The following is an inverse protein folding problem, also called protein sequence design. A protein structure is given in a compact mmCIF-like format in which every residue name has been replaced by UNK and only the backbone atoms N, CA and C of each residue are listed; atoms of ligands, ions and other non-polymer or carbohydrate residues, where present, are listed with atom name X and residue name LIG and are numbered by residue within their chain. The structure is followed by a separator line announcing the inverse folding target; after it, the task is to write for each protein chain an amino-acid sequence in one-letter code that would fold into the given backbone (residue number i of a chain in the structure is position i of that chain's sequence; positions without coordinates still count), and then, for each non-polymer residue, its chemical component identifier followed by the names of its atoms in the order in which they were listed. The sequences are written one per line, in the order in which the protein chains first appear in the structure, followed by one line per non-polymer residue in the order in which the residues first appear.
data_IF_161621951274
#
_entry.id   IF_161621951274
#
_cell.length_a   1.000
_cell.length_b   1.000
_cell.length_c   1.000
_cell.angle_alpha   90.00
_cell.angle_beta   90.00
_cell.angle_gamma   90.00
#
_symmetry.space_group_name_H-M   'P 1'
#
loop_
_entity.id
_entity.type
_entity.pdbx_description
1 polymer ?
#
# COMPACT_ATOMS: atom_id res chain seq x y z
N UNK A 1 14.57 14.61 14.98
CA UNK A 1 15.53 13.41 14.35
C UNK A 1 14.67 12.32 14.80
N UNK A 2 14.26 12.17 16.23
CA UNK A 2 13.38 11.00 16.88
C UNK A 2 12.08 10.91 16.05
N UNK A 3 11.45 12.19 15.16
CA UNK A 3 10.34 11.47 14.64
C UNK A 3 10.75 10.87 13.47
N UNK A 4 11.71 10.77 12.39
CA UNK A 4 11.92 10.15 11.56
C UNK A 4 12.42 8.52 12.28
N UNK A 5 13.28 7.97 13.07
CA UNK A 5 13.10 6.86 13.49
C UNK A 5 12.15 6.05 14.20
N UNK A 6 11.03 7.01 15.17
CA UNK A 6 9.85 7.02 15.49
C UNK A 6 8.93 5.86 14.47
N UNK A 7 9.09 6.78 13.62
CA UNK A 7 7.97 6.41 12.31
C UNK A 7 8.70 5.29 11.75
N UNK A 8 9.31 4.47 11.66
CA UNK A 8 10.43 3.49 11.02
C UNK A 8 10.45 2.17 12.22
N UNK A 9 10.56 2.43 13.29
CA UNK A 9 10.25 1.91 14.29
C UNK A 9 9.12 0.30 14.13
N UNK A 10 9.94 -0.23 14.28
CA UNK A 10 8.47 -2.19 14.20
C UNK A 10 7.18 -1.61 14.99
N UNK A 11 6.44 -1.38 14.73
CA UNK A 11 5.24 -2.27 15.70
C UNK A 11 4.86 -2.91 16.23
N UNK A 12 4.30 -3.26 17.36
CA UNK A 12 4.30 -4.41 18.01
C UNK A 12 2.83 -4.59 17.52
N UNK A 13 2.50 -6.05 17.22
CA UNK A 13 0.71 -6.59 17.30
C UNK A 13 -0.07 -6.70 18.67
N UNK A 14 -0.46 -5.59 19.10
CA UNK A 14 -1.80 -6.15 20.36
C UNK A 14 -1.63 -6.99 20.86
N UNK A 15 -1.83 -7.05 22.23
CA UNK A 15 -2.10 -8.14 23.40
C UNK A 15 -3.18 -8.83 22.91
N UNK A 16 -3.47 -10.28 23.10
CA UNK A 16 -4.80 -10.57 22.47
C UNK A 16 -6.33 -10.17 23.33
N UNK A 17 -5.77 -9.89 24.52
CA UNK A 17 -7.07 -8.88 25.45
C UNK A 17 -7.25 -8.04 24.86
N UNK A 18 -6.32 -7.29 24.57
CA UNK A 18 -6.74 -5.98 24.03
C UNK A 18 -7.47 -6.20 22.48
N UNK A 19 -6.83 -6.76 21.50
CA UNK A 19 -7.40 -7.57 20.32
C UNK A 19 -9.42 -7.94 20.53
N UNK A 20 -9.50 -8.61 21.75
CA UNK A 20 -10.87 -8.97 22.21
C UNK A 20 -11.57 -8.07 22.52
N UNK A 21 -11.02 -6.56 23.04
CA UNK A 21 -12.10 -5.47 23.79
C UNK A 21 -12.18 -4.65 23.25
N UNK A 22 -11.17 -4.28 22.23
CA UNK A 22 -10.90 -2.87 22.21
C UNK A 22 -11.11 -2.90 20.17
N UNK A 23 -12.34 -1.86 19.96
CA UNK A 23 -12.70 -1.95 18.29
C UNK A 23 -11.26 -1.53 17.55
N UNK A 24 -10.82 -0.42 18.24
CA UNK A 24 -9.71 0.00 17.58
C UNK A 24 -8.56 -0.70 17.23
N UNK A 25 -8.19 -1.95 18.32
CA UNK A 25 -7.01 -2.39 17.63
C UNK A 25 -7.52 -3.56 16.70
N UNK A 26 -9.26 -3.53 17.10
CA UNK A 26 -9.88 -4.85 15.71
C UNK A 26 -9.58 -4.03 14.68
N UNK A 27 -9.72 -2.46 14.70
CA UNK A 27 -9.76 -2.14 12.87
C UNK A 27 -7.99 -2.09 12.50
N UNK A 28 -6.75 -1.58 14.13
CA UNK A 28 -6.20 -1.47 13.25
C UNK A 28 -5.13 -3.03 13.03
N UNK A 29 -5.59 -3.84 13.20
CA UNK A 29 -4.98 -5.04 12.88
C UNK A 29 -6.08 -5.74 11.71
N UNK A 30 -7.38 -5.35 11.09
CA UNK A 30 -7.79 -5.45 9.71
C UNK A 30 -7.27 -4.70 8.84
N UNK A 31 -6.56 -3.29 8.74
CA UNK A 31 -6.21 -2.48 8.02
C UNK A 31 -4.56 -2.83 7.65
N UNK A 32 -3.98 -3.58 9.17
CA UNK A 32 -2.23 -3.84 9.08
C UNK A 32 -2.48 -5.42 7.92
N UNK A 33 -3.34 -5.80 8.17
CA UNK A 33 -3.25 -7.46 7.41
C UNK A 33 -3.72 -6.67 5.72
N UNK A 34 -4.59 -6.33 5.77
CA UNK A 34 -5.30 -6.05 4.84
C UNK A 34 -3.97 -4.93 3.61
N UNK A 35 -3.39 -4.21 4.02
CA UNK A 35 -2.71 -3.57 3.42
C UNK A 35 -1.29 -4.05 3.41
N UNK A 36 -0.89 -5.45 4.40
CA UNK A 36 0.09 -6.30 3.96
C UNK A 36 -0.14 -7.29 2.98
N UNK A 37 -0.86 -7.92 2.85
CA UNK A 37 -1.37 -9.06 1.98
C UNK A 37 -1.83 -8.63 0.77
N UNK A 38 -2.81 -7.42 0.55
CA UNK A 38 -3.58 -6.94 -1.14
C UNK A 38 -2.32 -6.33 -1.67
N UNK A 39 -1.13 -5.70 -1.12
CA UNK A 39 0.12 -5.25 -1.94
C UNK A 39 1.00 -6.28 -2.27
N UNK A 40 0.97 -7.09 -1.78
CA UNK A 40 2.11 -8.36 -1.90
C UNK A 40 1.45 -9.48 -2.77
N UNK A 41 0.24 -9.25 -2.74
CA UNK A 41 -0.52 -10.63 -3.73
C UNK A 41 -0.64 -10.16 -4.86
N UNK A 42 -1.30 -8.72 -4.97
CA UNK A 42 -0.97 -7.62 -6.47
C UNK A 42 0.50 -7.34 -6.99
N UNK A 43 1.51 -7.45 -6.43
CA UNK A 43 2.94 -6.78 -6.73
C UNK A 43 3.10 -8.94 -7.25
N UNK A 44 2.60 -9.72 -6.50
CA UNK A 44 2.83 -10.88 -7.09
C UNK A 44 2.30 -11.71 -8.27
N UNK A 45 0.85 -10.97 -8.60
CA UNK A 45 0.15 -10.93 -9.65
C UNK A 45 1.09 -10.08 -11.06
N UNK A 46 1.62 -9.32 -10.63
CA UNK A 46 2.32 -8.62 -11.96
C UNK A 46 3.22 -9.72 -12.72
N UNK A 47 3.60 -10.55 -12.01
CA UNK A 47 4.68 -11.86 -12.58
C UNK A 47 3.91 -12.91 -13.00
N UNK A 48 3.08 -13.45 -11.90
CA UNK A 48 2.25 -14.59 -12.70
C UNK A 48 0.87 -14.17 -13.58
N UNK A 49 0.33 -12.75 -13.65
CA UNK A 49 -0.89 -12.74 -14.39
C UNK A 49 -2.26 -13.32 -14.13
N UNK A 50 -2.62 -13.98 -12.99
CA UNK A 50 -3.54 -14.79 -12.47
C UNK A 50 -4.85 -13.60 -12.53
N UNK A 51 -4.88 -12.18 -11.97
CA UNK A 51 -5.88 -11.82 -11.78
C UNK A 51 -6.21 -10.84 -13.45
N UNK A 52 -5.17 -10.38 -13.73
CA UNK A 52 -5.18 -9.76 -15.23
C UNK A 52 -3.57 -10.22 -16.08
N UNK A 53 -4.29 -10.40 -17.08
CA UNK A 53 -2.85 -10.80 -17.79
C UNK A 53 -2.26 -9.07 -18.45
N UNK A 54 -2.53 -8.12 -18.40
CA UNK A 54 -2.06 -6.91 -18.59
C UNK A 54 -1.86 -5.89 -18.10
N UNK A 55 -1.13 -5.55 -16.73
CA UNK A 55 -1.37 -4.97 -16.03
C UNK A 55 -0.58 -3.40 -16.77
N UNK A 56 0.09 -3.28 -17.67
CA UNK A 56 0.56 -2.45 -18.47
C UNK A 56 -0.67 -1.38 -18.94
N UNK A 57 -1.82 -1.27 -18.93
CA UNK A 57 -2.94 -0.94 -19.96
C UNK A 57 -3.52 0.28 -18.10
N UNK A 58 -2.86 -0.03 -17.21
CA UNK A 58 -3.01 0.79 -16.31
C UNK A 58 -2.03 1.74 -15.61
N UNK A 59 -0.45 1.47 -16.89
CA UNK A 59 0.19 2.88 -16.47
C UNK A 59 0.48 4.00 -17.95
N UNK A 60 0.34 5.13 -17.15
CA UNK A 60 0.50 5.99 -18.12
C UNK A 60 1.88 6.32 -18.85
N UNK A 61 1.35 6.90 -20.21
CA UNK A 61 2.87 6.98 -21.32
C UNK A 61 3.27 7.76 -20.68
N UNK A 62 3.31 8.92 -19.64
CA UNK A 62 4.05 9.63 -18.91
C UNK A 62 5.58 9.15 -18.18
N UNK A 63 4.63 8.14 -16.94
CA UNK A 63 5.20 7.17 -16.30
C UNK A 63 6.15 6.37 -17.22
N UNK A 64 5.73 5.80 -18.01
CA UNK A 64 6.95 4.68 -18.97
C UNK A 64 7.72 5.57 -19.17
N UNK A 65 7.55 6.72 -19.98
CA UNK A 65 8.83 7.54 -20.39
C UNK A 65 9.61 7.71 -19.56
N UNK A 66 9.70 7.96 -18.16
CA UNK A 66 10.58 8.26 -17.17
C UNK A 66 11.28 6.80 -16.99
N UNK A 67 10.27 5.60 -17.00
CA UNK A 67 11.35 4.11 -16.63
C UNK A 67 11.37 3.91 -17.45
N UNK A 68 12.80 3.58 -17.32
CA UNK A 68 13.69 2.85 -18.71
C UNK A 68 12.98 1.37 -19.01
N UNK A 69 13.03 1.12 -19.72
CA UNK A 69 12.70 -0.36 -20.52
C UNK A 69 11.10 -0.51 -20.71
N UNK A 70 10.89 -1.80 -21.11
CA UNK A 70 9.12 -1.67 -21.99
C UNK A 70 8.36 -1.50 -20.27
N UNK A 71 6.80 -1.54 -21.02
CA UNK A 71 6.00 -1.47 -20.30
C UNK A 71 5.91 -2.43 -19.08
N UNK A 72 6.07 -4.07 -19.70
CA UNK A 72 6.26 -4.84 -18.87
C UNK A 72 7.09 -4.95 -18.26
N UNK A 73 8.40 -4.22 -18.37
CA UNK A 73 9.63 -4.34 -17.37
C UNK A 73 9.00 -3.10 -16.26
N UNK A 74 8.51 -2.12 -16.73
CA UNK A 74 8.19 -1.27 -15.24
C UNK A 74 6.95 -1.75 -14.47
N UNK A 75 6.35 -2.65 -15.04
CA UNK A 75 5.24 -3.22 -14.00
C UNK A 75 5.47 -4.56 -13.34
N UNK A 76 7.11 -4.72 -13.89
CA UNK A 76 7.90 -5.86 -12.66
C UNK A 76 8.49 -4.62 -11.69
N UNK A 77 9.15 -3.86 -11.82
CA UNK A 77 9.21 -3.07 -11.07
C UNK A 77 8.50 -2.72 -9.75
N UNK A 78 7.25 -1.92 -10.67
CA UNK A 78 6.11 -2.05 -9.77
C UNK A 78 5.85 -2.66 -8.60
N UNK A 79 5.82 -4.24 -9.33
CA UNK A 79 5.50 -5.22 -8.23
C UNK A 79 6.48 -5.69 -7.50
N UNK A 80 7.40 -5.29 -7.56
CA UNK A 80 8.37 -5.91 -6.40
C UNK A 80 8.61 -4.79 -5.41
N UNK A 81 8.13 -3.62 -5.98
CA UNK A 81 7.55 -2.41 -4.88
C UNK A 81 6.35 -2.73 -3.60
N UNK A 82 5.65 -3.07 -4.51
CA UNK A 82 4.24 -3.28 -3.77
C UNK A 82 4.57 -4.61 -2.93
N UNK A 83 5.42 -5.57 -3.31
CA UNK A 83 5.37 -6.42 -2.56
C UNK A 83 6.40 -6.03 -1.04
N UNK A 84 7.29 -5.18 -1.25
CA UNK A 84 8.51 -3.94 -0.51
C UNK A 84 7.39 -3.24 0.67
N UNK A 85 6.59 -2.63 -0.20
CA UNK A 85 5.43 -1.62 0.68
C UNK A 85 4.87 -3.05 1.66
N UNK A 86 4.15 -3.59 0.97
CA UNK A 86 3.36 -4.66 1.84
C UNK A 86 4.11 -5.47 3.36
N UNK A 87 5.44 -5.48 3.17
CA UNK A 87 6.39 -5.99 3.98
C UNK A 87 6.60 -4.73 5.10
N UNK A 88 7.14 -4.15 4.44
CA UNK A 88 6.86 -2.62 5.24
C UNK A 88 6.02 -2.46 6.03
N UNK A 89 4.37 -2.47 5.81
CA UNK A 89 3.26 -2.45 6.45
C UNK A 89 3.27 -3.82 7.54
N UNK A 90 3.91 -4.34 7.14
CA UNK A 90 3.44 -5.66 8.42
C UNK A 90 4.71 -5.12 9.52
N UNK A 91 5.84 -4.65 9.23
CA UNK A 91 7.10 -4.38 10.34
C UNK A 91 6.60 -2.92 10.88
N UNK A 92 6.52 -2.20 9.80
CA UNK A 92 5.97 -0.77 10.10
C UNK A 92 5.03 -0.21 10.04
N UNK A 93 4.06 -0.53 10.21
CA UNK A 93 3.26 0.08 9.85
C UNK A 93 2.08 2.22 9.51
N UNK A 94 3.15 2.60 10.68
CA UNK A 94 3.38 3.61 10.41
C UNK A 94 3.95 4.23 8.89
N UNK A 95 5.03 3.78 9.06
CA UNK A 95 5.57 4.14 7.88
C UNK A 95 5.30 3.48 6.73
N UNK A 96 4.90 2.28 6.32
CA UNK A 96 3.83 1.71 5.21
C UNK A 96 2.50 2.48 4.80
N UNK A 97 1.77 2.67 6.13
CA UNK A 97 0.62 3.88 5.83
C UNK A 97 0.93 4.76 5.03
N UNK A 98 1.67 5.10 5.27
CA UNK A 98 2.36 6.70 4.59
C UNK A 98 2.87 6.29 3.20
N UNK A 99 3.54 5.33 3.49
CA UNK A 99 4.60 4.74 2.00
C UNK A 99 2.82 4.41 1.29
N UNK A 100 2.00 3.39 1.27
CA UNK A 100 0.70 3.03 0.80
C UNK A 100 0.22 4.31 0.24
N UNK A 101 0.11 5.46 0.93
CA UNK A 101 -0.88 6.14 0.47
C UNK A 101 -0.28 7.00 -0.15
N UNK A 102 0.93 7.24 -0.48
CA UNK A 102 1.59 8.10 -1.55
C UNK A 102 2.07 6.55 -2.48
N UNK A 103 1.91 5.97 -2.96
CA UNK A 103 1.81 4.77 -3.56
C UNK A 103 0.50 4.85 -4.59
N UNK A 104 -0.83 5.01 -3.76
CA UNK A 104 -1.86 4.61 -4.08
C UNK A 104 -2.19 6.02 -4.68
N UNK A 105 -1.73 7.36 -4.34
CA UNK A 105 -1.73 8.65 -5.12
C UNK A 105 -1.48 8.45 -6.33
N UNK A 106 0.25 8.11 -6.37
CA UNK A 106 0.49 7.86 -7.56
C UNK A 106 -0.01 7.54 -9.01
N UNK A 107 -0.83 6.07 -8.58
CA UNK A 107 -1.40 5.29 -9.25
C UNK A 107 -2.78 5.86 -9.39
N UNK A 108 -3.32 7.10 -8.51
CA UNK A 108 -4.79 7.16 -8.93
C UNK A 108 -4.50 8.25 -10.36
N UNK A 109 -3.29 9.22 -10.08
CA UNK A 109 -2.74 9.91 -11.07
C UNK A 109 -2.37 9.42 -12.03
N UNK A 110 -1.50 8.23 -12.31
CA UNK A 110 -1.39 7.52 -13.83
C UNK A 110 -2.83 6.72 -13.98
N UNK A 111 -3.84 6.51 -13.07
CA UNK A 111 -5.06 6.06 -14.08
C UNK A 111 -6.16 6.82 -14.44
N UNK A 112 -5.69 8.29 -13.92
CA UNK A 112 -6.40 9.61 -14.52
C UNK A 112 -6.22 9.90 -15.57
N UNK A 113 -4.22 10.14 -15.69
CA UNK A 113 -3.68 10.64 -16.79
C UNK A 113 -4.35 9.45 -18.08
N UNK A 114 -4.39 8.10 -18.12
CA UNK A 114 -4.64 7.57 -18.88
C UNK A 114 -6.17 7.28 -19.73
N UNK A 115 -6.89 8.02 -18.70
CA UNK A 115 -8.58 7.95 -19.31
C UNK A 115 -9.07 7.03 -19.02
N UNK A 116 -9.92 6.75 -18.79
CA UNK A 116 -11.51 5.55 -18.74
C UNK A 116 -11.40 4.43 -17.73
N UNK A 117 -10.63 4.93 -16.58
CA UNK A 117 -10.05 4.68 -15.25
C UNK A 117 -10.94 5.14 -13.84
N UNK A 118 -11.47 6.16 -14.25
CA UNK A 118 -12.22 7.32 -13.14
C UNK A 118 -12.66 6.23 -11.93
N UNK A 119 -13.41 4.93 -12.31
CA UNK A 119 -14.01 4.19 -11.25
C UNK A 119 -13.33 3.69 -10.53
N UNK A 120 -12.18 2.95 -10.99
CA UNK A 120 -10.80 2.52 -10.36
C UNK A 120 -10.06 3.38 -9.32
N UNK A 121 -9.74 3.89 -9.98
CA UNK A 121 -9.25 5.55 -8.99
C UNK A 121 -9.75 6.11 -8.31
N UNK A 122 -11.33 6.22 -8.33
CA UNK A 122 -11.90 6.42 -6.75
C UNK A 122 -11.97 4.99 -5.94
N UNK A 123 -12.06 4.00 -6.06
CA UNK A 123 -12.09 2.97 -5.46
C UNK A 123 -10.71 3.02 -4.77
N UNK A 124 -9.68 3.08 -5.43
CA UNK A 124 -8.02 3.53 -5.05
C UNK A 124 -7.88 4.73 -3.93
N UNK A 125 -8.98 6.37 -4.19
CA UNK A 125 -8.96 7.06 -2.76
C UNK A 125 -9.50 6.22 -1.77
N UNK A 126 -10.28 6.10 -1.84
CA UNK A 126 -10.95 5.02 -0.81
C UNK A 126 -9.81 4.20 -0.07
N UNK A 127 -9.13 3.34 -0.17
CA UNK A 127 -7.53 2.83 0.22
C UNK A 127 -6.91 3.55 -0.14
N UNK A 128 -6.41 4.91 -0.35
CA UNK A 128 -5.73 5.75 0.09
C UNK A 128 -5.98 6.15 1.37
N UNK A 129 -7.41 6.85 1.83
CA UNK A 129 -7.52 7.02 3.27
C UNK A 129 -7.61 6.06 4.79
N UNK A 130 -8.21 4.81 3.81
CA UNK A 130 -7.72 3.35 4.25
C UNK A 130 -6.49 3.09 5.18
N UNK A 131 -5.24 3.48 4.01
CA UNK A 131 -3.76 3.40 4.35
C UNK A 131 -3.04 4.80 5.17
N UNK A 132 -3.91 5.97 5.19
CA UNK A 132 -4.02 6.78 5.83
C UNK A 132 -4.14 6.85 7.61
N UNK A 133 -5.38 5.81 7.80
CA UNK A 133 -6.30 5.73 8.90
C UNK A 133 -5.45 4.44 9.36
N UNK A 134 -4.53 3.55 8.43
CA UNK A 134 -3.79 2.71 9.18
C UNK A 134 -2.52 3.67 9.87
N UNK A 135 -1.83 4.15 9.39
CA UNK A 135 -0.65 5.19 10.00
C UNK A 135 -1.07 5.59 11.08
N UNK A 136 -2.48 6.60 11.43
CA UNK A 136 -2.79 6.97 12.42
C UNK A 136 -3.02 6.25 13.54
N UNK A 137 -3.54 5.26 13.23
CA UNK A 137 -3.85 4.15 14.19
C UNK A 137 -2.76 3.07 14.76
N UNK A 138 -1.74 3.20 14.29
CA UNK A 138 -0.43 2.79 14.43
C UNK A 138 0.39 3.58 15.20
N UNK A 139 0.37 4.99 15.24
CA UNK A 139 0.89 5.80 16.26
C UNK A 139 0.47 5.80 17.23
N UNK A 140 -1.11 4.98 17.48
CA UNK A 140 -1.50 5.00 18.96
C UNK A 140 -0.87 3.46 19.40
N UNK A 141 -1.00 3.16 18.90
CA UNK A 141 -0.36 2.00 19.59
C UNK A 141 0.80 1.55 19.32
N UNK A 142 1.93 2.20 18.89
CA UNK A 142 3.53 2.32 18.99
C UNK A 142 4.84 3.07 20.22
N UNK A 143 3.32 3.41 21.17
CA UNK A 143 3.67 3.80 22.40
C UNK A 143 3.64 2.79 23.64
N UNK A 144 2.96 1.76 22.57
CA UNK A 144 2.98 0.61 24.04
C UNK A 144 4.28 -0.10 24.27
#
# INVERSE_FOLDING_TARGET
MSSIAAVLRPVPIPRPNVLRSDPAAQAFMLLRIGFTVAPILFGLDKFAEVLTDDWTRYLATEFNDIIPGSAQDAMYMVGAVEIVAGLVVLFSPRFGGLLVAGWLGGIIVSLLLVGGYGDIALRDFGLLLGALSLSRLATAYSRE
#
